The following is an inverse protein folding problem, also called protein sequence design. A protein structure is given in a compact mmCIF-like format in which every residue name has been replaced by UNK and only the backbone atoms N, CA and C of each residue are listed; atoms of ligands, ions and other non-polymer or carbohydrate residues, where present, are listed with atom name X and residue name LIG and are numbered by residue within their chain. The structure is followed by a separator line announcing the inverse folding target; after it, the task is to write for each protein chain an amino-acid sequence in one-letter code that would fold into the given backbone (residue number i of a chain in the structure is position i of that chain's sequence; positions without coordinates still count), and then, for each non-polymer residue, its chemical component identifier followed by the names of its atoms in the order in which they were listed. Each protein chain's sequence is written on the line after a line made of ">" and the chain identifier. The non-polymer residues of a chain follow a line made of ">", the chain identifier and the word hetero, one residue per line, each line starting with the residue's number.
data_IF_722781114116
#
_entry.id   IF_722781114116
#
_cell.length_a   1.000
_cell.length_b   1.000
_cell.length_c   1.000
_cell.angle_alpha   90.00
_cell.angle_beta   90.00
_cell.angle_gamma   90.00
#
_symmetry.space_group_name_H-M   'P 1'
#
loop_
_entity.id
_entity.type
_entity.pdbx_description
1 polymer ?
#
# COMPACT_ATOMS: atom_id res chain seq x y z
N UNK A 1 -5.23 -1.64 16.43
CA UNK A 1 -4.01 -0.33 17.21
C UNK A 1 -5.38 0.12 17.47
N UNK A 2 -4.99 1.17 18.79
CA UNK A 2 -6.13 2.22 18.74
C UNK A 2 -5.47 3.76 18.08
N UNK A 3 -6.45 4.67 17.84
CA UNK A 3 -5.40 5.84 17.37
C UNK A 3 -4.98 6.63 18.90
N UNK A 4 -3.73 7.42 18.68
CA UNK A 4 -3.02 8.01 19.24
C UNK A 4 -3.14 9.41 19.14
N UNK A 5 -3.51 10.11 20.03
CA UNK A 5 -3.69 12.03 19.80
C UNK A 5 -1.93 12.11 19.93
N UNK A 6 -1.79 13.05 18.87
CA UNK A 6 -0.40 14.21 19.05
C UNK A 6 0.24 14.26 20.30
N UNK A 7 -1.23 14.70 21.55
CA UNK A 7 -0.50 15.54 22.62
C UNK A 7 -0.30 14.62 23.82
N UNK A 8 -1.25 13.20 23.60
CA UNK A 8 -0.69 11.94 24.37
C UNK A 8 0.94 11.02 23.90
N UNK A 9 1.55 11.19 22.65
CA UNK A 9 2.85 11.01 22.52
C UNK A 9 3.97 11.21 23.66
N UNK A 10 4.97 10.59 24.06
CA UNK A 10 6.13 11.16 24.64
C UNK A 10 6.37 12.29 24.75
N UNK A 11 7.36 13.32 25.52
CA UNK A 11 7.41 14.76 25.28
C UNK A 11 8.91 14.52 24.29
N UNK A 12 9.81 13.57 24.98
CA UNK A 12 11.02 13.26 23.83
C UNK A 12 10.34 12.89 22.19
N UNK A 13 9.69 12.36 22.23
CA UNK A 13 9.12 11.95 21.13
C UNK A 13 8.71 13.31 20.14
N UNK A 14 8.05 14.63 20.75
CA UNK A 14 7.06 15.44 20.17
C UNK A 14 8.46 16.47 19.75
N UNK A 15 9.28 16.24 21.05
CA UNK A 15 10.59 17.26 20.67
C UNK A 15 11.73 17.14 19.97
N UNK A 16 12.08 15.76 19.92
CA UNK A 16 12.64 15.33 18.73
C UNK A 16 11.86 15.65 17.31
N UNK A 17 10.72 15.52 17.32
CA UNK A 17 10.17 16.07 15.73
C UNK A 17 10.14 17.23 16.00
N UNK A 18 10.61 18.75 16.86
CA UNK A 18 10.09 20.19 16.75
C UNK A 18 11.82 20.33 16.49
N UNK A 19 12.84 19.67 16.94
CA UNK A 19 14.24 19.35 16.34
C UNK A 19 14.03 19.30 15.17
N UNK A 20 14.05 18.69 14.58
CA UNK A 20 14.15 17.85 13.23
C UNK A 20 13.14 18.64 12.06
N UNK A 21 12.11 19.01 12.36
CA UNK A 21 11.41 20.08 11.92
C UNK A 21 11.02 21.20 12.04
N UNK A 22 11.40 21.83 13.02
CA UNK A 22 11.09 23.04 13.80
C UNK A 22 9.89 23.17 14.34
N UNK A 23 9.47 24.30 15.00
CA UNK A 23 8.34 24.26 15.62
C UNK A 23 6.95 24.14 15.09
N UNK A 24 5.57 23.49 15.38
CA UNK A 24 4.42 23.07 14.73
C UNK A 24 3.61 24.46 15.23
N UNK A 25 3.19 24.90 14.34
CA UNK A 25 1.82 25.98 14.82
C UNK A 25 0.58 25.07 14.83
N UNK A 26 0.06 24.22 14.17
CA UNK A 26 -0.89 23.46 14.42
C UNK A 26 -0.50 21.79 13.79
N UNK A 27 -1.17 20.94 14.40
CA UNK A 27 -1.21 19.84 14.14
C UNK A 27 -2.96 19.23 13.99
N UNK A 28 -2.95 18.77 12.70
CA UNK A 28 -4.36 18.08 12.03
C UNK A 28 -4.66 16.75 12.38
N UNK A 29 -5.13 16.19 12.95
CA UNK A 29 -5.36 14.55 12.94
C UNK A 29 -6.43 13.91 11.81
N UNK A 30 -5.74 12.96 11.10
CA UNK A 30 -6.51 12.87 10.02
C UNK A 30 -7.30 11.87 9.75
N UNK A 31 -8.35 10.99 11.11
CA UNK A 31 -9.47 10.50 10.73
C UNK A 31 -9.49 8.87 10.11
N UNK A 32 -8.26 9.09 8.56
CA UNK A 32 -8.00 8.01 7.88
C UNK A 32 -6.83 7.51 8.30
N UNK A 33 -6.74 6.35 7.38
CA UNK A 33 -5.36 5.85 7.64
C UNK A 33 -4.81 4.65 8.67
N UNK A 34 -5.13 3.56 8.68
CA UNK A 34 -5.80 2.46 9.63
C UNK A 34 -4.19 1.72 10.38
N UNK A 35 -3.05 1.88 9.82
CA UNK A 35 -2.48 0.85 10.38
C UNK A 35 -1.23 1.81 10.88
N UNK A 36 -0.74 2.74 11.19
CA UNK A 36 -0.06 3.92 12.40
C UNK A 36 -0.55 3.86 13.46
N UNK A 37 -0.54 4.23 14.54
CA UNK A 37 -0.82 4.45 15.62
C UNK A 37 -1.01 6.15 15.56
N UNK A 38 -0.22 6.52 14.75
CA UNK A 38 -0.53 8.15 14.90
C UNK A 38 -0.42 8.61 13.16
N UNK A 39 -1.51 9.26 13.11
CA UNK A 39 -1.15 10.04 11.70
C UNK A 39 -1.88 11.01 11.47
N UNK A 40 -1.55 12.48 11.54
CA UNK A 40 -1.80 13.97 11.13
C UNK A 40 -0.71 14.16 10.32
N UNK A 41 -1.18 15.88 10.01
CA UNK A 41 -0.86 16.81 9.42
C UNK A 41 -0.49 17.61 10.96
N UNK A 42 1.11 17.93 9.91
CA UNK A 42 1.79 19.05 11.10
C UNK A 42 2.32 19.90 10.22
N UNK A 43 1.54 21.21 11.05
CA UNK A 43 1.57 22.73 10.29
C UNK A 43 2.61 23.44 10.42
N UNK A 44 3.72 23.40 10.04
CA UNK A 44 5.11 24.71 10.28
C UNK A 44 5.46 25.58 9.69
N UNK A 45 6.23 26.38 9.64
CA UNK A 45 6.60 27.93 9.40
C UNK A 45 6.81 27.44 7.99
N UNK A 46 7.80 26.51 7.57
CA UNK A 46 8.36 25.89 6.21
C UNK A 46 7.21 25.28 5.38
N UNK A 47 6.18 25.02 5.66
CA UNK A 47 5.35 24.10 5.12
C UNK A 47 4.63 23.20 5.73
N UNK A 48 3.87 22.10 5.34
CA UNK A 48 2.98 21.36 5.97
C UNK A 48 4.12 19.81 5.82
N UNK A 49 3.52 19.00 6.68
CA UNK A 49 4.57 17.21 6.82
C UNK A 49 2.94 16.56 7.12
N UNK A 50 3.07 15.41 6.48
CA UNK A 50 2.49 14.43 7.00
C UNK A 50 3.28 13.58 7.94
N UNK A 51 2.50 13.21 9.12
CA UNK A 51 3.26 12.62 10.31
C UNK A 51 2.57 11.14 10.43
N UNK A 52 3.80 10.22 10.27
CA UNK A 52 3.07 9.07 10.63
C UNK A 52 3.93 8.08 11.90
N UNK A 53 3.35 7.37 13.17
CA UNK A 53 3.94 6.46 13.62
C UNK A 53 3.66 5.62 14.68
N UNK A 54 4.05 4.79 15.13
CA UNK A 54 4.09 3.59 16.01
C UNK A 54 4.80 3.73 17.22
N UNK A 55 4.67 3.16 18.59
CA UNK A 55 5.58 2.38 19.25
C UNK A 55 5.76 1.46 18.86
N UNK A 56 7.42 1.32 19.53
CA UNK A 56 8.62 0.53 19.42
C UNK A 56 8.11 -0.67 19.47
N UNK A 57 7.87 -0.82 20.73
CA UNK A 57 6.93 -2.06 21.12
C UNK A 57 5.66 -3.11 20.48
N UNK A 58 4.98 -2.29 19.34
CA UNK A 58 4.63 -2.99 18.11
C UNK A 58 5.87 -3.28 16.73
N UNK A 59 6.25 -4.27 17.42
CA UNK A 59 7.29 -4.65 16.32
C UNK A 59 7.22 -4.79 14.81
N UNK A 60 5.37 -5.10 14.85
CA UNK A 60 5.22 -5.33 13.77
C UNK A 60 4.64 -3.63 12.65
N UNK A 61 4.36 -3.03 14.09
CA UNK A 61 3.96 -1.60 13.30
C UNK A 61 5.78 -0.98 12.92
N UNK A 62 6.25 -0.82 13.62
CA UNK A 62 7.65 -0.80 13.74
C UNK A 62 8.70 -0.96 12.70
N UNK A 63 8.12 -2.49 12.47
CA UNK A 63 8.92 -2.91 11.07
C UNK A 63 8.44 -2.34 9.65
N UNK A 64 6.72 -2.57 9.45
CA UNK A 64 6.93 -1.96 8.54
C UNK A 64 6.97 0.17 8.59
N UNK A 65 6.96 0.63 8.99
CA UNK A 65 7.89 2.05 9.18
C UNK A 65 9.03 1.82 9.11
N UNK A 66 10.17 1.30 8.97
CA UNK A 66 10.86 0.56 8.96
C UNK A 66 11.65 0.90 7.19
N UNK A 67 10.53 -0.50 7.09
CA UNK A 67 10.92 -0.59 5.74
C UNK A 67 10.11 0.64 4.23
N UNK A 68 9.25 1.18 5.41
CA UNK A 68 9.03 1.94 4.50
C UNK A 68 10.20 3.55 3.87
N UNK A 69 10.65 3.53 5.43
CA UNK A 69 11.62 4.34 5.15
C UNK A 69 12.94 4.27 3.78
N UNK A 70 13.28 2.82 4.28
CA UNK A 70 14.44 2.11 3.64
C UNK A 70 13.88 2.28 2.01
N UNK A 71 12.46 2.09 1.74
CA UNK A 71 11.76 2.29 0.14
C UNK A 71 12.09 3.24 -0.60
N UNK A 72 11.75 4.73 0.43
CA UNK A 72 11.40 5.70 0.42
C UNK A 72 11.96 6.21 -0.86
N UNK A 73 13.40 6.32 -0.42
CA UNK A 73 14.39 6.74 -1.95
C UNK A 73 14.38 6.50 -2.97
N UNK A 74 13.82 5.30 -3.25
CA UNK A 74 13.77 4.47 -4.23
C UNK A 74 12.92 4.70 -4.92
N UNK A 75 11.46 5.02 -4.12
CA UNK A 75 10.38 5.41 -5.10
C UNK A 75 9.49 6.37 -5.10
N UNK A 76 10.48 7.75 -4.93
CA UNK A 76 10.20 9.16 -4.76
C UNK A 76 9.40 10.02 -6.20
N UNK A 77 9.81 9.18 -7.49
CA UNK A 77 9.05 9.09 -8.85
C UNK A 77 7.45 9.15 -8.36
N UNK A 78 7.07 8.07 -7.72
CA UNK A 78 5.15 7.96 -7.70
C UNK A 78 5.11 8.42 -6.13
N UNK A 79 6.05 8.74 -4.67
CA UNK A 79 5.48 8.75 -3.87
C UNK A 79 6.06 10.26 -3.10
N UNK A 80 5.60 11.08 -2.32
CA UNK A 80 6.16 12.11 -1.56
C UNK A 80 7.45 11.98 -1.09
N UNK A 81 8.08 12.73 -0.96
CA UNK A 81 9.36 12.49 -0.32
C UNK A 81 9.35 12.64 1.22
N UNK A 82 10.08 11.39 1.92
CA UNK A 82 10.41 11.52 3.01
C UNK A 82 11.36 12.59 3.45
N UNK A 83 11.16 13.55 4.63
CA UNK A 83 11.97 14.48 5.01
C UNK A 83 12.39 13.98 6.44
N UNK A 84 11.15 13.02 7.22
CA UNK A 84 11.88 13.20 8.25
C UNK A 84 11.29 11.22 9.21
N UNK A 85 12.79 11.00 9.50
CA UNK A 85 13.19 9.38 10.21
C UNK A 85 13.43 9.45 11.56
N UNK A 86 12.41 9.11 12.43
CA UNK A 86 13.12 9.59 13.74
C UNK A 86 12.32 8.18 14.85
N UNK A 87 13.46 8.54 15.85
CA UNK A 87 13.32 6.73 16.62
C UNK A 87 13.54 7.45 18.09
N UNK A 88 12.48 7.91 18.91
CA UNK A 88 12.44 9.25 20.49
C UNK A 88 11.03 8.60 21.23
N UNK A 89 11.66 8.36 22.15
CA UNK A 89 10.60 8.15 23.72
C UNK A 89 9.87 6.75 23.33
N UNK A 90 10.80 5.64 22.96
CA UNK A 90 9.55 4.68 22.58
C UNK A 90 9.01 4.45 21.23
N UNK A 91 9.40 5.52 20.11
CA UNK A 91 8.53 5.49 19.12
C UNK A 91 9.55 5.12 17.80
N UNK A 92 8.86 5.03 16.66
CA UNK A 92 9.16 5.08 15.08
C UNK A 92 8.43 6.17 14.85
N UNK A 93 8.54 6.77 14.42
CA UNK A 93 7.63 7.96 13.25
C UNK A 93 8.65 8.79 11.93
N UNK A 94 7.77 8.52 10.81
CA UNK A 94 7.96 9.10 9.73
C UNK A 94 6.99 10.65 9.13
N UNK A 95 7.92 11.20 8.51
CA UNK A 95 7.54 12.11 8.25
C UNK A 95 8.13 12.31 6.63
N UNK A 96 6.21 12.38 6.07
CA UNK A 96 6.55 13.00 4.33
C UNK A 96 6.04 14.66 4.09
N UNK A 97 6.47 14.57 2.79
CA UNK A 97 5.97 16.11 2.35
C UNK A 97 4.49 15.87 2.16
N UNK A 98 4.29 16.60 2.79
CA UNK A 98 1.99 16.49 2.21
C UNK A 98 1.99 16.56 1.21
N UNK A 99 1.21 15.69 0.82
CA UNK A 99 0.52 16.12 -0.69
C UNK A 99 -0.74 16.78 -0.65
N UNK A 100 -0.94 17.52 -1.65
CA UNK A 100 -1.90 18.39 -1.87
C UNK A 100 -2.95 18.18 -3.09
N UNK A 101 -3.22 16.41 -2.25
CA UNK A 101 -4.14 15.52 -3.25
C UNK A 101 -5.56 14.90 -2.92
N UNK A 102 -6.59 14.71 -3.78
CA UNK A 102 -7.49 14.16 -3.30
C UNK A 102 -7.84 12.47 -3.53
N UNK A 103 -7.94 11.35 -2.98
CA UNK A 103 -7.87 9.84 -2.89
C UNK A 103 -8.52 9.94 -4.57
N UNK A 104 -8.01 8.56 -4.89
CA UNK A 104 -8.18 8.53 -6.45
C UNK A 104 -9.54 7.39 -6.34
N UNK A 105 -10.39 8.21 -6.95
CA UNK A 105 -11.75 7.36 -7.29
C UNK A 105 -11.64 6.25 -8.06
N UNK A 106 -11.92 4.97 -7.92
CA UNK A 106 -11.72 3.49 -8.34
C UNK A 106 -13.12 3.01 -8.61
N UNK A 107 -14.04 3.89 -8.94
CA UNK A 107 -15.37 3.70 -9.51
C UNK A 107 -15.44 3.48 -10.67
N UNK A 108 -16.58 2.77 -11.69
CA UNK A 108 -16.49 2.44 -13.02
C UNK A 108 -16.45 3.42 -13.88
N UNK A 109 -15.88 4.11 -14.52
CA UNK A 109 -16.20 5.15 -15.55
C UNK A 109 -15.25 6.56 -14.73
N UNK A 110 -14.62 6.18 -13.86
CA UNK A 110 -13.97 6.93 -13.10
C UNK A 110 -12.64 7.27 -14.24
N UNK A 111 -12.43 8.92 -14.01
CA UNK A 111 -11.49 9.23 -14.99
C UNK A 111 -9.77 9.44 -14.46
N UNK A 112 -10.09 8.86 -13.45
CA UNK A 112 -8.66 8.72 -12.60
C UNK A 112 -7.89 7.62 -12.95
N UNK A 113 -8.29 6.26 -13.49
CA UNK A 113 -7.78 5.47 -13.53
C UNK A 113 -6.49 5.41 -14.56
N UNK A 114 -6.42 6.50 -15.50
CA UNK A 114 -5.47 6.36 -16.28
C UNK A 114 -3.89 6.71 -15.27
N UNK A 115 -4.45 7.57 -14.67
CA UNK A 115 -2.99 8.33 -13.85
C UNK A 115 -2.97 6.90 -13.24
N UNK A 116 -3.37 6.10 -12.32
CA UNK A 116 -2.80 4.93 -11.60
C UNK A 116 -2.24 3.78 -12.25
N UNK A 117 -2.58 3.27 -13.73
CA UNK A 117 -2.00 2.81 -14.45
C UNK A 117 -0.61 3.36 -14.91
N UNK A 118 -0.64 4.65 -15.06
CA UNK A 118 0.64 5.33 -15.55
C UNK A 118 1.57 5.23 -13.93
N UNK A 119 1.26 5.71 -12.98
CA UNK A 119 1.96 5.84 -11.75
C UNK A 119 2.31 3.93 -11.37
N UNK A 120 1.45 3.39 -11.90
CA UNK A 120 2.11 1.50 -11.98
C UNK A 120 3.29 1.38 -12.76
N UNK A 121 3.04 1.66 -13.94
CA UNK A 121 4.08 1.37 -15.13
C UNK A 121 5.61 2.58 -14.63
N UNK A 122 4.95 3.43 -13.70
CA UNK A 122 6.27 3.89 -13.50
C UNK A 122 7.16 3.21 -12.50
N UNK A 123 6.47 2.54 -11.49
CA UNK A 123 6.58 1.35 -10.19
C UNK A 123 7.44 0.25 -10.94
N UNK A 124 6.74 -0.67 -11.96
CA UNK A 124 7.55 -1.34 -12.93
C UNK A 124 8.93 -0.82 -13.11
N UNK A 125 9.16 0.16 -13.59
CA UNK A 125 10.50 0.96 -14.19
C UNK A 125 11.50 0.76 -12.71
N UNK A 126 11.35 1.35 -11.31
CA UNK A 126 11.76 1.31 -10.40
C UNK A 126 12.66 0.06 -10.34
N UNK A 127 13.79 0.07 -9.60
CA UNK A 127 14.46 -0.48 -8.61
C UNK A 127 14.95 -0.60 -7.03
N UNK A 128 14.65 -1.22 -6.90
CA UNK A 128 15.48 -1.02 -5.37
C UNK A 128 16.65 -2.24 -5.06
N UNK A 129 17.67 -1.67 -4.44
CA UNK A 129 18.63 -2.08 -4.11
C UNK A 129 18.57 -3.69 -3.31
N UNK A 130 18.99 -4.57 -3.37
CA UNK A 130 19.17 -6.09 -3.09
C UNK A 130 18.82 -6.11 -1.20
N UNK A 131 20.00 -5.10 -0.93
CA UNK A 131 20.06 -5.24 0.43
C UNK A 131 19.16 -4.66 1.34
N UNK A 132 18.00 -3.29 0.41
CA UNK A 132 16.91 -2.94 0.91
C UNK A 132 15.95 -4.23 1.75
N UNK A 133 15.73 -4.49 2.91
CA UNK A 133 14.84 -5.03 3.57
C UNK A 133 13.37 -4.84 3.05
N UNK A 134 12.97 -5.40 1.65
CA UNK A 134 11.25 -5.86 1.57
C UNK A 134 10.89 -7.12 1.16
N UNK A 135 9.84 -7.48 1.56
CA UNK A 135 9.81 -8.98 2.05
C UNK A 135 9.36 -9.65 0.24
N UNK A 136 10.15 -10.86 0.89
CA UNK A 136 9.99 -11.97 -0.11
C UNK A 136 8.02 -12.14 -0.40
N UNK A 137 7.49 -11.97 -1.36
CA UNK A 137 5.97 -11.89 -1.46
C UNK A 137 5.83 -13.49 -1.48
N UNK A 138 6.18 -14.18 -1.81
CA UNK A 138 5.65 -15.71 -1.56
C UNK A 138 5.97 -15.81 -0.42
N UNK A 139 7.14 -16.13 0.51
CA UNK A 139 7.29 -16.14 1.62
C UNK A 139 6.49 -16.03 2.41
N UNK A 140 5.72 -14.47 2.25
CA UNK A 140 4.97 -13.57 2.95
C UNK A 140 3.36 -13.98 2.86
N UNK A 141 3.17 -15.28 1.68
CA UNK A 141 1.88 -15.76 1.27
C UNK A 141 1.78 -17.33 1.51
N UNK A 142 3.26 -17.92 1.76
CA UNK A 142 3.60 -19.18 2.08
C UNK A 142 2.07 -19.70 3.12
N UNK A 143 1.75 -19.40 3.95
CA UNK A 143 1.23 -19.90 4.96
C UNK A 143 -0.77 -20.14 4.80
N UNK A 144 -0.57 -19.81 3.26
CA UNK A 144 -1.95 -19.42 2.87
C UNK A 144 -2.30 -20.44 0.95
N UNK A 145 -1.03 -21.03 1.10
CA UNK A 145 -0.63 -21.30 -0.63
C UNK A 145 -1.67 -22.88 -0.80
N UNK A 146 -2.72 -22.14 -1.56
CA UNK A 146 -3.23 -23.38 -1.79
C UNK A 146 -2.95 -24.35 -2.66
N UNK A 147 -1.89 -24.60 -3.42
CA UNK A 147 -1.37 -25.13 -3.94
C UNK A 147 0.51 -24.63 -3.76
N UNK A 148 0.87 -25.23 -2.89
CA UNK A 148 2.59 -24.59 -1.70
C UNK A 148 3.48 -24.59 -3.43
N UNK A 149 3.44 -25.92 -4.40
CA UNK A 149 4.30 -25.99 -4.99
C UNK A 149 4.37 -25.26 -6.00
N UNK A 150 3.40 -24.39 -6.24
CA UNK A 150 3.00 -23.29 -7.65
C UNK A 150 3.48 -21.65 -6.93
N UNK A 151 3.89 -21.57 -5.34
CA UNK A 151 4.39 -20.63 -4.99
C UNK A 151 5.33 -19.84 -5.69
N UNK A 152 6.61 -20.70 -6.24
CA UNK A 152 7.42 -20.12 -7.12
C UNK A 152 7.00 -19.51 -8.48
N UNK A 153 5.82 -19.58 -8.54
CA UNK A 153 4.97 -19.23 -9.88
C UNK A 153 4.80 -17.30 -9.43
N UNK A 154 5.02 -16.76 -8.42
CA UNK A 154 4.76 -15.69 -7.87
C UNK A 154 5.83 -14.88 -7.49
N UNK A 155 7.09 -15.34 -7.56
CA UNK A 155 8.33 -15.07 -6.97
C UNK A 155 9.20 -13.97 -8.09
N UNK A 156 9.58 -13.14 -7.51
CA UNK A 156 10.15 -12.36 -8.72
C UNK A 156 11.58 -11.30 -7.84
N UNK A 157 12.32 -10.25 -8.61
CA UNK A 157 12.62 -9.61 -8.15
C UNK A 157 11.96 -7.85 -8.26
N UNK A 158 10.74 -7.71 -9.05
CA UNK A 158 10.22 -6.32 -9.37
C UNK A 158 9.29 -5.86 -7.77
N UNK A 159 9.56 -4.62 -7.88
CA UNK A 159 9.29 -4.12 -6.25
C UNK A 159 7.56 -3.79 -6.47
N UNK A 160 6.64 -4.53 -5.71
CA UNK A 160 5.13 -4.47 -5.91
C UNK A 160 5.08 -3.78 -4.39
N UNK A 161 3.68 -2.97 -4.43
CA UNK A 161 3.32 -2.22 -3.47
C UNK A 161 2.35 -3.06 -2.43
N UNK A 162 1.62 -3.87 -3.05
CA UNK A 162 0.65 -5.03 -2.19
C UNK A 162 0.02 -4.29 -1.89
N UNK A 163 -0.54 -3.19 -1.45
CA UNK A 163 -1.67 -2.42 -1.08
C UNK A 163 -2.08 -1.48 -1.77
N UNK A 164 -2.47 -1.81 -2.75
CA UNK A 164 -3.11 -0.92 -3.73
C UNK A 164 -4.79 0.11 -3.72
N UNK A 165 -5.21 -0.35 -2.60
CA UNK A 165 -6.78 0.16 -1.78
C UNK A 165 -6.78 1.46 -2.04
N UNK A 166 -7.93 2.06 -2.71
CA UNK A 166 -7.71 3.44 -3.05
C UNK A 166 -7.31 4.60 -1.98
N UNK A 167 -7.86 4.39 -0.39
CA UNK A 167 -7.22 5.35 0.27
C UNK A 167 -5.36 5.29 0.24
N UNK A 168 -4.62 4.67 -0.56
CA UNK A 168 -3.30 4.53 -1.06
C UNK A 168 -3.14 5.19 -1.69
N UNK A 169 -3.59 5.71 -3.14
CA UNK A 169 -3.77 5.81 -4.01
C UNK A 169 -3.92 7.97 -3.67
N UNK A 170 -3.36 8.90 -3.87
CA UNK A 170 -3.67 10.58 -3.97
C UNK A 170 -3.53 10.86 -5.66
N UNK A 171 -4.29 11.29 -5.99
CA UNK A 171 -4.44 12.25 -7.37
C UNK A 171 -4.16 14.00 -7.13
N UNK A 172 -3.07 14.29 -7.65
CA UNK A 172 -2.62 15.66 -7.62
C UNK A 172 -2.62 16.02 -9.48
N UNK A 173 -2.46 17.35 -9.20
CA UNK A 173 -2.31 18.31 -11.03
C UNK A 173 -1.38 17.55 -11.28
N UNK A 174 -0.56 16.72 -10.48
CA UNK A 174 0.75 16.06 -11.53
C UNK A 174 0.34 14.12 -11.89
N UNK A 175 -0.72 14.07 -11.66
CA UNK A 175 -0.48 12.75 -11.79
C UNK A 175 -1.12 11.70 -9.96
N UNK A 176 -1.52 10.48 -10.19
CA UNK A 176 -1.49 10.00 -8.85
C UNK A 176 0.06 9.43 -8.23
N UNK A 177 0.05 9.52 -7.61
CA UNK A 177 1.13 9.21 -5.91
C UNK A 177 0.47 8.09 -5.24
N UNK A 178 1.39 7.13 -5.24
CA UNK A 178 0.95 6.11 -4.13
C UNK A 178 1.83 6.01 -2.88
N UNK A 179 1.17 5.85 -1.77
CA UNK A 179 1.50 6.37 -0.49
C UNK A 179 1.58 4.63 0.23
N UNK A 180 1.63 4.92 1.36
CA UNK A 180 1.79 3.47 2.70
C UNK A 180 2.59 2.34 1.46
N UNK A 181 4.14 2.41 2.05
CA UNK A 181 4.70 1.36 1.09
C UNK A 181 6.00 0.48 2.43
N UNK A 182 5.26 0.42 3.09
CA UNK A 182 5.47 -0.37 4.40
C UNK A 182 5.01 -1.94 4.08
N UNK A 183 3.78 -2.62 3.41
CA UNK A 183 3.93 -3.32 2.89
C UNK A 183 4.86 -4.20 1.53
N UNK A 184 6.01 -2.82 1.03
CA UNK A 184 6.62 -3.30 -0.23
C UNK A 184 7.17 -4.64 -0.17
N UNK A 185 7.09 -5.46 -1.42
CA UNK A 185 8.10 -6.63 -1.66
C UNK A 185 8.10 -6.67 -2.84
N UNK A 186 8.78 -7.74 -2.44
CA UNK A 186 9.46 -8.36 -4.28
C UNK A 186 8.81 -9.68 -4.62
N UNK A 187 8.46 -9.87 -6.10
CA UNK A 187 8.00 -10.36 -6.30
C UNK A 187 7.38 -10.62 -7.99
N UNK A 188 6.21 -11.48 -8.60
CA UNK A 188 6.36 -11.75 -9.60
C UNK A 188 5.54 -9.72 -10.35
N UNK A 189 5.98 -9.48 -11.26
CA UNK A 189 5.59 -7.97 -11.81
C UNK A 189 4.11 -8.08 -11.76
N UNK A 190 3.30 -9.38 -12.13
CA UNK A 190 1.57 -9.56 -12.54
C UNK A 190 0.84 -9.13 -10.44
N UNK A 191 1.68 -8.69 -9.86
CA UNK A 191 1.04 -9.11 -8.25
C UNK A 191 0.36 -7.65 -8.51
N UNK A 192 1.19 -6.48 -9.12
CA UNK A 192 0.62 -4.88 -9.40
C UNK A 192 -0.88 -5.02 -9.83
N UNK A 193 -0.78 -5.18 -10.63
CA UNK A 193 -2.21 -5.31 -11.71
C UNK A 193 -3.09 -6.16 -11.20
N UNK A 194 -2.83 -7.41 -10.62
CA UNK A 194 -3.82 -8.09 -9.78
C UNK A 194 -4.27 -7.43 -8.73
N UNK A 195 -3.40 -7.08 -7.66
CA UNK A 195 -4.06 -6.57 -6.51
C UNK A 195 -5.07 -5.18 -7.09
N UNK A 196 -4.63 -4.62 -8.06
CA UNK A 196 -5.57 -3.11 -8.67
C UNK A 196 -6.98 -3.92 -9.16
N UNK A 197 -7.05 -5.08 -9.52
CA UNK A 197 -7.94 -5.30 -10.26
C UNK A 197 -9.00 -6.08 -8.98
N UNK A 198 -8.64 -6.92 -7.75
CA UNK A 198 -9.28 -6.96 -6.50
C UNK A 198 -9.95 -5.45 -5.94
N UNK A 199 -9.36 -4.72 -5.56
CA UNK A 199 -9.38 -3.11 -5.69
C UNK A 199 -10.51 -2.28 -6.69
N UNK A 200 -10.39 -2.36 -7.83
CA UNK A 200 -11.85 -2.55 -8.48
C UNK A 200 -12.94 -2.67 -8.12
N UNK A 201 -12.62 -4.03 -8.57
CA UNK A 201 -13.78 -4.96 -8.07
C UNK A 201 -14.20 -4.95 -6.51
N UNK A 202 -13.58 -4.33 -5.67
CA UNK A 202 -14.69 -3.79 -4.57
C UNK A 202 -14.70 -2.40 -4.46
N UNK A 203 -14.37 -1.79 -5.27
CA UNK A 203 -15.19 -0.28 -6.06
C UNK A 203 -16.07 -0.61 -6.90
N UNK A 204 -16.71 -1.35 -7.34
CA UNK A 204 -17.69 -1.43 -7.76
C UNK A 204 -18.08 -2.11 -9.53
N UNK A 205 -16.55 -2.54 -9.65
CA UNK A 205 -16.04 -3.37 -10.79
C UNK A 205 -16.96 -4.46 -10.96
N UNK A 206 -17.24 -5.26 -12.33
CA UNK A 206 -17.22 -6.39 -12.41
C UNK A 206 -16.05 -7.27 -12.94
N UNK A 207 -15.92 -8.38 -12.54
CA UNK A 207 -14.61 -8.70 -12.62
C UNK A 207 -14.03 -8.95 -14.04
N UNK A 208 -14.70 -9.08 -15.28
CA UNK A 208 -14.70 -8.25 -16.70
C UNK A 208 -14.09 -7.35 -16.90
N UNK A 209 -14.79 -6.11 -16.86
CA UNK A 209 -14.36 -4.78 -16.41
C UNK A 209 -12.99 -4.77 -15.85
N UNK A 210 -13.20 -4.80 -14.18
CA UNK A 210 -11.62 -4.75 -13.92
C UNK A 210 -10.21 -5.16 -14.47
N UNK A 211 -10.19 -6.49 -15.16
CA UNK A 211 -8.88 -7.08 -15.78
C UNK A 211 -9.18 -5.89 -16.98
N UNK A 212 -9.91 -5.36 -17.77
CA UNK A 212 -10.08 -4.85 -19.40
C UNK A 212 -9.41 -3.44 -18.37
N UNK A 213 -9.24 -2.69 -17.40
CA UNK A 213 -8.58 -1.89 -16.82
C UNK A 213 -7.20 -1.56 -17.21
N UNK A 214 -6.62 -3.00 -16.37
CA UNK A 214 -5.10 -3.44 -16.53
C UNK A 214 -4.46 -4.08 -17.57
N UNK A 215 -5.08 -4.47 -18.66
CA UNK A 215 -5.28 -5.04 -20.02
C UNK A 215 -3.84 -4.51 -20.85
N UNK A 216 -3.64 -3.41 -20.82
CA UNK A 216 -2.21 -2.23 -21.08
C UNK A 216 -1.21 -2.50 -20.40
N UNK A 217 -1.26 -2.72 -19.33
CA UNK A 217 0.27 -3.44 -18.59
C UNK A 217 0.59 -4.37 -19.01
N UNK A 218 2.28 -3.92 -19.80
CA UNK A 218 2.74 -5.28 -20.19
C UNK A 218 3.06 -6.35 -18.91
N UNK A 219 3.44 -6.24 -17.12
CA UNK A 219 2.98 -7.12 -16.52
C UNK A 219 1.71 -7.67 -16.25
N UNK A 220 0.84 -7.56 -16.95
CA UNK A 220 -0.60 -8.34 -16.93
C UNK A 220 -0.42 -9.03 -18.50
N UNK A 221 -0.31 -8.26 -19.22
CA UNK A 221 -0.17 -8.83 -21.19
C UNK A 221 1.09 -9.68 -20.95
N UNK A 222 1.99 -9.87 -20.46
CA UNK A 222 2.37 -10.97 -20.88
C UNK A 222 2.78 -12.27 -19.42
N UNK A 223 1.79 -12.04 -18.91
CA UNK A 223 2.01 -13.09 -17.57
C UNK A 223 0.79 -14.25 -18.02
N UNK A 224 1.47 -15.64 -17.49
CA UNK A 224 1.00 -17.02 -17.40
C UNK A 224 -0.04 -16.70 -17.66
N UNK A 225 -1.31 -17.18 -17.70
CA UNK A 225 -2.90 -17.12 -17.60
C UNK A 225 -3.20 -18.47 -16.28
N UNK A 226 -2.45 -19.29 -16.36
CA UNK A 226 -2.57 -19.80 -15.20
C UNK A 226 -1.59 -19.42 -13.97
N UNK A 227 -0.98 -18.22 -13.81
CA UNK A 227 -0.27 -17.77 -13.07
C UNK A 227 -1.52 -16.75 -12.69
N UNK A 228 -2.27 -16.06 -13.26
CA UNK A 228 -2.93 -15.21 -12.67
C UNK A 228 -4.45 -15.85 -12.07
N UNK A 229 -4.61 -17.58 -12.91
CA UNK A 229 -5.65 -17.93 -11.91
C UNK A 229 -5.33 -18.92 -10.40
N UNK A 230 -4.02 -18.74 -10.32
CA UNK A 230 -3.44 -19.52 -8.93
C UNK A 230 -3.38 -18.48 -8.31
N UNK A 231 -3.02 -16.82 -8.64
CA UNK A 231 -2.96 -15.81 -7.69
C UNK A 231 -4.58 -15.29 -7.70
N UNK A 232 -5.03 -15.09 -8.18
CA UNK A 232 -6.96 -14.97 -8.12
C UNK A 232 -7.04 -16.13 -6.75
N UNK A 233 -7.01 -17.15 -7.16
CA UNK A 233 -7.47 -18.57 -5.40
C UNK A 233 -6.79 -18.07 -4.48
N UNK A 234 -4.95 -17.68 -4.58
CA UNK A 234 -4.36 -17.30 -3.58
C UNK A 234 -5.25 -15.97 -2.68
N UNK A 235 -4.89 -15.32 -3.48
CA UNK A 235 -5.47 -14.13 -3.36
C UNK A 235 -7.26 -14.18 -2.40
N UNK A 236 -8.08 -14.96 -3.27
CA UNK A 236 -9.40 -14.98 -2.56
C UNK A 236 -9.44 -16.37 -0.95
N UNK A 237 -8.20 -16.95 -1.32
CA UNK A 237 -7.95 -18.46 0.54
C UNK A 237 -7.61 -16.73 1.49
N UNK A 238 -6.35 -16.49 1.10
CA UNK A 238 -5.74 -15.39 2.12
C UNK A 238 -6.70 -14.29 2.61
N UNK A 239 -7.09 -13.48 1.92
CA UNK A 239 -8.69 -12.65 2.77
C UNK A 239 -8.85 -12.90 3.22
N UNK A 240 -10.02 -14.45 2.96
CA UNK A 240 -11.44 -15.18 3.68
C UNK A 240 -10.14 -15.20 5.05
N UNK A 241 -8.84 -16.27 5.04
CA UNK A 241 -8.33 -16.12 6.63
C UNK A 241 -7.87 -15.17 7.29
N UNK A 242 -7.13 -14.19 6.62
CA UNK A 242 -6.28 -12.65 7.33
C UNK A 242 -8.01 -12.28 7.64
N UNK A 243 -9.20 -11.91 7.32
CA UNK A 243 -9.86 -11.34 7.81
C UNK A 243 -11.15 -11.76 7.91
N UNK A 244 -11.72 -13.49 7.74
CA UNK A 244 -12.57 -13.89 8.56
C UNK A 244 -13.31 -13.36 9.83
N UNK A 245 -12.83 -12.46 10.90
CA UNK A 245 -13.67 -11.97 11.92
C UNK A 245 -13.66 -10.47 11.73
N UNK A 246 -12.50 -9.77 11.10
CA UNK A 246 -12.78 -8.39 10.88
C UNK A 246 -13.96 -7.79 10.29
N UNK A 247 -14.86 -6.88 10.80
CA UNK A 247 -16.23 -6.44 10.63
C UNK A 247 -16.01 -5.49 10.06
N UNK A 248 -15.12 -4.49 9.05
CA UNK A 248 -14.93 -3.25 8.54
C UNK A 248 -15.19 -3.65 7.09
N UNK A 249 -16.11 -2.52 6.74
CA UNK A 249 -16.76 -2.39 5.81
C UNK A 249 -15.96 -2.75 4.43
N UNK A 250 -14.52 -2.09 4.63
CA UNK A 250 -14.01 -2.60 3.33
C UNK A 250 -13.09 -3.87 3.33
N UNK A 251 -12.83 -4.24 4.82
CA UNK A 251 -12.66 -5.86 4.19
C UNK A 251 -13.59 -6.47 3.89
N UNK A 252 -15.10 -6.68 4.20
CA UNK A 252 -15.60 -7.34 3.17
C UNK A 252 -15.81 -7.20 2.14
N UNK A 253 -15.83 -6.06 1.72
CA UNK A 253 -15.75 -6.00 0.21
C UNK A 253 -14.75 -5.90 -0.65
N UNK A 254 -13.29 -5.84 0.10
CA UNK A 254 -12.14 -6.74 -0.12
C UNK A 254 -12.32 -8.11 -0.35
N UNK A 255 -12.70 -8.80 0.65
CA UNK A 255 -12.94 -10.68 0.37
C UNK A 255 -13.84 -10.75 -0.09
N UNK A 256 -14.76 -10.31 -0.60
CA UNK A 256 -16.23 -10.36 -1.53
C UNK A 256 -15.21 -10.38 -2.85
N UNK A 257 -14.94 -9.45 -3.11
CA UNK A 257 -14.08 -9.06 -4.26
C UNK A 257 -12.88 -10.12 -4.83
N UNK A 258 -12.37 -10.62 -4.04
CA UNK A 258 -11.17 -11.25 -3.91
C UNK A 258 -12.24 -12.83 -4.71
N UNK A 259 -13.18 -13.30 -3.53
CA UNK A 259 -14.01 -14.29 -3.58
C UNK A 259 -14.50 -14.60 -5.41
N UNK A 260 -15.15 -13.26 -5.74
CA UNK A 260 -15.87 -13.05 -7.03
C UNK A 260 -14.92 -12.89 -8.27
N UNK A 261 -13.52 -12.37 -8.42
CA UNK A 261 -12.34 -12.58 -9.13
C UNK A 261 -11.87 -14.46 -9.31
N UNK A 262 -11.68 -14.86 -8.42
CA UNK A 262 -11.47 -16.27 -8.22
C UNK A 262 -12.01 -16.77 -8.99
N UNK A 263 -13.62 -16.63 -8.85
CA UNK A 263 -14.78 -17.52 -9.38
C UNK A 263 -15.10 -17.27 -10.68
N UNK A 264 -14.86 -16.02 -11.38
CA UNK A 264 -14.86 -15.51 -12.08
C UNK A 264 -13.77 -16.42 -13.59
N UNK A 265 -12.26 -16.21 -12.63
CA UNK A 265 -11.29 -16.84 -13.54
C UNK A 265 -11.47 -18.11 -13.82
N UNK A 266 -12.17 -19.01 -12.50
CA UNK A 266 -12.72 -20.59 -12.73
C UNK A 266 -13.53 -20.47 -13.65
N UNK A 267 -14.55 -20.10 -14.08
CA UNK A 267 -15.83 -19.89 -14.81
C UNK A 267 -15.56 -19.92 -16.25
N UNK A 268 -14.28 -19.38 -16.43
CA UNK A 268 -13.40 -19.33 -18.05
C UNK A 268 -13.29 -20.50 -18.82
N UNK A 269 -13.15 -21.43 -17.76
CA UNK A 269 -12.43 -22.77 -18.52
C UNK A 269 -13.56 -23.59 -18.49
#
# INVERSE_FOLDING_TARGET
>A
MDRIEWESLPADTRDAVQDELGPSVKIEQIGEGRRSALAVVAHLAAGRVFLKGAPLENERAAAQLAREAAVNPHVQAVTPALVCDLQAGGWRLLGFEHVDGRRVDYTPGSRDLPAVLDALVAVDGLKVPADVDVQWFEGRWSDYAVVPERLPRIAGTALLHTDLNAGNALMTGAGARLVDWGMASRGAPLVNPADLVVNLIACGHTPKDAEAVVYGLAAWREADPEVVDYYARLLATTWLEAFWTPAHPWARAVVDAAVRWAMYRRDRH
#
